data_IF_735131984324
#
_entry.id   IF_735131984324
#
_cell.length_a   1.000
_cell.length_b   1.000
_cell.length_c   1.000
_cell.angle_alpha   90.00
_cell.angle_beta   90.00
_cell.angle_gamma   90.00
#
_symmetry.space_group_name_H-M   'P 1'
#
loop_
_entity.id
_entity.type
_entity.pdbx_description
1 polymer ?
#
# COMPACT_ATOMS: atom_id res chain seq x y z
N UNK A 1 15.16 -13.34 1.29
CA UNK A 1 14.39 -11.95 1.58
C UNK A 1 12.67 -12.44 1.89
N UNK A 2 11.74 -11.87 2.58
CA UNK A 2 10.44 -12.27 2.98
C UNK A 2 10.20 -10.78 2.61
N UNK A 3 8.97 -10.78 1.63
CA UNK A 3 8.00 -9.71 1.55
C UNK A 3 6.68 -10.07 1.84
N UNK A 4 5.84 -8.88 2.37
CA UNK A 4 4.65 -9.43 2.77
C UNK A 4 3.78 -8.09 1.87
N UNK A 5 2.90 -8.01 1.57
CA UNK A 5 2.05 -6.91 1.42
C UNK A 5 0.54 -7.12 1.98
N UNK A 6 0.16 -6.35 1.83
CA UNK A 6 -1.18 -6.30 2.86
C UNK A 6 -2.08 -4.89 2.79
N UNK A 7 -3.21 -5.14 1.98
CA UNK A 7 -4.63 -4.07 1.83
C UNK A 7 -4.94 -4.34 3.48
N UNK A 8 -4.71 -3.22 4.38
CA UNK A 8 -5.54 -3.42 5.65
C UNK A 8 -6.97 -2.88 5.53
N UNK A 9 -7.35 -2.38 4.50
CA UNK A 9 -8.58 -1.58 4.89
C UNK A 9 -8.71 -0.46 5.86
N UNK A 10 -7.89 -0.02 6.04
CA UNK A 10 -7.85 0.80 7.97
C UNK A 10 -6.97 0.61 8.96
N UNK A 11 -5.61 0.44 8.70
CA UNK A 11 -4.85 0.02 9.68
C UNK A 11 -5.14 -0.16 11.32
N UNK A 12 -5.92 1.23 11.94
CA UNK A 12 -6.73 1.24 13.03
C UNK A 12 -7.74 0.32 13.24
N UNK A 13 -8.64 0.00 12.63
CA UNK A 13 -9.84 -1.19 12.28
C UNK A 13 -9.30 -2.73 12.73
N UNK A 14 -7.52 -2.80 12.39
CA UNK A 14 -6.98 -3.91 12.38
C UNK A 14 -5.94 -4.60 13.38
N UNK A 15 -5.86 -3.28 14.14
CA UNK A 15 -4.96 -3.53 15.63
C UNK A 15 -5.57 -4.47 16.38
N UNK A 16 -6.81 -4.31 16.76
CA UNK A 16 -6.72 -5.02 17.54
C UNK A 16 -7.29 -6.19 17.46
N UNK A 17 -7.32 -7.68 18.07
CA UNK A 17 -7.79 -8.90 17.71
C UNK A 17 -9.57 -8.69 17.72
N UNK A 18 -10.63 -9.57 16.84
CA UNK A 18 -11.47 -9.51 16.34
C UNK A 18 -12.24 -11.55 17.02
N UNK A 19 -13.31 -11.06 17.43
CA UNK A 19 -13.95 -12.35 17.85
C UNK A 19 -15.63 -12.11 17.41
N UNK A 20 -16.06 -13.44 17.18
CA UNK A 20 -17.82 -13.53 16.94
C UNK A 20 -18.09 -13.75 18.27
N UNK A 21 -19.56 -13.41 18.00
CA UNK A 21 -20.59 -13.66 18.75
C UNK A 21 -20.48 -14.83 19.57
N UNK A 22 -19.54 -15.75 18.99
CA UNK A 22 -19.53 -17.59 19.63
C UNK A 22 -18.19 -17.48 20.80
N UNK A 23 -17.45 -16.09 20.24
CA UNK A 23 -15.92 -16.12 21.05
C UNK A 23 -14.46 -16.59 20.16
N UNK A 24 -15.25 -17.47 18.96
CA UNK A 24 -14.05 -17.77 18.45
C UNK A 24 -13.31 -16.27 17.10
N UNK A 25 -11.48 -17.01 17.30
CA UNK A 25 -10.79 -15.62 17.10
C UNK A 25 -11.03 -15.40 15.51
N UNK A 26 -11.84 -14.57 15.08
CA UNK A 26 -11.48 -13.66 13.52
C UNK A 26 -10.59 -12.92 12.91
N UNK A 27 -9.57 -12.79 14.02
CA UNK A 27 -8.63 -12.01 14.04
C UNK A 27 -7.59 -11.64 14.77
N UNK A 28 -6.42 -11.95 14.47
CA UNK A 28 -5.46 -11.91 16.22
C UNK A 28 -4.95 -10.78 16.36
N UNK A 29 -5.43 -9.62 15.23
CA UNK A 29 -4.84 -8.07 14.98
C UNK A 29 -3.61 -8.50 15.04
N UNK A 30 -3.74 -7.13 13.86
CA UNK A 30 -2.12 -6.51 13.38
C UNK A 30 -0.71 -7.05 13.69
N UNK A 31 -0.66 -6.53 14.66
CA UNK A 31 0.93 -7.08 16.14
C UNK A 31 0.77 -8.61 15.55
N UNK A 32 0.32 -9.52 15.94
CA UNK A 32 0.32 -10.56 16.52
C UNK A 32 0.57 -11.01 14.93
N UNK A 33 0.01 -10.81 13.68
CA UNK A 33 0.02 -11.24 12.37
C UNK A 33 1.41 -10.29 12.22
N UNK A 34 1.98 -9.39 12.21
CA UNK A 34 3.17 -8.91 11.68
C UNK A 34 4.35 -10.13 12.30
N UNK A 35 4.32 -10.17 13.73
CA UNK A 35 5.18 -11.15 14.73
C UNK A 35 5.37 -12.01 13.90
N UNK A 36 4.10 -13.02 14.00
CA UNK A 36 4.11 -14.25 12.68
C UNK A 36 4.35 -14.64 11.77
N UNK A 37 4.33 -13.44 10.83
CA UNK A 37 5.05 -13.69 9.38
C UNK A 37 6.00 -13.03 9.70
N UNK A 38 7.14 -12.43 9.85
CA UNK A 38 8.49 -12.66 10.58
C UNK A 38 9.41 -11.54 8.93
N UNK A 39 8.39 -10.87 8.84
CA UNK A 39 9.25 -10.32 7.08
C UNK A 39 9.94 -9.71 7.36
N UNK A 40 11.23 -9.50 6.34
CA UNK A 40 12.37 -8.53 5.96
C UNK A 40 11.32 -7.32 5.31
N UNK A 41 10.55 -7.51 4.69
CA UNK A 41 9.64 -6.26 4.10
C UNK A 41 8.04 -6.53 4.34
N UNK A 42 7.36 -5.26 5.23
CA UNK A 42 6.08 -5.47 5.25
C UNK A 42 5.10 -4.53 4.75
N UNK A 43 4.65 -4.41 3.95
CA UNK A 43 4.12 -3.13 2.92
C UNK A 43 2.92 -2.98 3.07
N UNK A 44 2.50 -2.08 3.81
CA UNK A 44 0.81 -1.83 3.91
C UNK A 44 0.14 -1.20 2.84
N UNK A 45 -1.24 -1.05 2.17
CA UNK A 45 -1.92 -0.36 1.04
C UNK A 45 -3.45 -0.18 2.69
N UNK A 46 -3.91 1.29 2.13
CA UNK A 46 -4.74 1.60 2.71
C UNK A 46 -5.03 1.87 3.94
N UNK A 47 -3.71 1.78 4.87
CA UNK A 47 -3.84 2.51 6.37
C UNK A 47 -4.26 3.63 6.94
N UNK A 48 -4.89 4.52 6.17
CA UNK A 48 -6.02 5.65 6.33
C UNK A 48 -6.01 6.33 7.44
N UNK A 49 -4.33 6.20 7.85
CA UNK A 49 -3.81 6.85 8.66
C UNK A 49 -3.32 8.64 8.75
N UNK A 50 -2.91 8.74 9.52
CA UNK A 50 -2.70 10.43 9.65
C UNK A 50 -1.12 9.92 11.04
N UNK A 51 -0.02 11.06 10.33
CA UNK A 51 1.37 11.14 11.60
C UNK A 51 0.13 11.43 13.57
N UNK A 52 0.99 10.59 14.09
CA UNK A 52 0.56 10.59 15.43
C UNK A 52 -0.69 10.05 16.02
N UNK A 53 -1.57 9.28 14.87
CA UNK A 53 -2.46 8.61 15.73
C UNK A 53 -2.55 7.44 16.05
N UNK A 54 -1.48 6.78 15.61
CA UNK A 54 -1.21 5.18 16.46
C UNK A 54 0.15 5.21 16.72
N UNK A 55 1.18 4.75 17.29
CA UNK A 55 2.16 4.31 17.64
C UNK A 55 2.31 3.08 17.91
N UNK A 56 2.96 2.38 16.43
CA UNK A 56 2.78 0.86 16.13
C UNK A 56 4.64 0.79 15.64
N UNK A 57 5.48 0.39 17.12
CA UNK A 57 6.76 0.76 16.85
C UNK A 57 7.38 -1.14 16.97
N UNK A 58 8.17 -1.84 16.14
CA UNK A 58 8.35 -3.31 16.10
C UNK A 58 10.09 -2.99 16.46
N UNK A 59 10.33 -3.93 17.44
CA UNK A 59 11.58 -3.93 17.83
C UNK A 59 12.70 -4.61 16.72
N UNK A 60 13.77 -3.30 16.38
CA UNK A 60 14.64 -4.23 14.96
C UNK A 60 13.97 -3.58 13.63
N UNK A 61 12.92 -2.77 13.34
CA UNK A 61 12.20 -2.50 12.38
C UNK A 61 12.35 -1.00 12.38
N UNK A 62 12.17 -0.10 11.34
CA UNK A 62 11.98 1.19 10.81
C UNK A 62 10.62 0.84 10.11
N UNK A 63 10.49 2.05 9.92
CA UNK A 63 9.08 2.14 9.25
C UNK A 63 8.83 3.34 8.62
N UNK A 64 8.38 3.29 7.48
CA UNK A 64 8.02 4.64 6.65
C UNK A 64 6.90 4.87 6.40
N UNK A 65 6.39 6.29 5.92
CA UNK A 65 4.78 5.89 5.62
C UNK A 65 4.34 7.25 5.10
N UNK A 66 3.39 7.40 3.44
CA UNK A 66 3.05 7.86 2.88
C UNK A 66 1.50 8.28 3.14
N UNK A 67 0.89 9.43 4.08
CA UNK A 67 -0.20 9.74 4.38
C UNK A 67 -0.81 10.48 2.99
N UNK A 68 -2.15 10.07 2.56
CA UNK A 68 -2.70 11.42 2.06
C UNK A 68 -3.46 12.38 2.61
N UNK A 69 -3.37 13.81 1.97
CA UNK A 69 -3.92 15.05 2.31
C UNK A 69 -5.00 14.71 3.13
N UNK A 70 -5.86 13.93 2.88
CA UNK A 70 -7.35 13.77 2.79
C UNK A 70 -7.83 12.89 4.21
N UNK A 71 -7.55 13.27 5.71
CA UNK A 71 -7.74 12.71 6.80
C UNK A 71 -8.82 10.92 6.35
N UNK A 72 -8.23 9.71 6.79
CA UNK A 72 -9.26 8.93 6.76
C UNK A 72 -9.31 8.01 5.11
N UNK A 73 -8.19 8.58 4.53
CA UNK A 73 -8.31 7.82 2.90
C UNK A 73 -7.20 7.38 3.04
N UNK A 74 -6.71 6.44 1.73
CA UNK A 74 -5.60 5.90 1.25
C UNK A 74 -4.37 5.34 1.73
N UNK A 75 -3.55 6.13 1.61
CA UNK A 75 -1.99 5.79 2.21
C UNK A 75 -1.54 4.51 2.60
N UNK A 76 0.10 4.38 2.36
CA UNK A 76 0.93 3.35 2.66
C UNK A 76 1.83 3.06 3.57
N UNK A 77 2.30 2.27 3.38
CA UNK A 77 3.95 1.93 4.76
C UNK A 77 4.59 0.82 4.51
N UNK A 78 6.10 1.06 4.58
CA UNK A 78 6.74 -0.06 4.68
C UNK A 78 7.19 -0.16 6.05
N UNK A 79 7.61 -1.21 6.91
CA UNK A 79 8.08 -1.57 7.58
C UNK A 79 9.10 -2.41 7.05
N UNK A 80 10.73 -2.54 7.57
CA UNK A 80 12.08 -3.52 7.13
C UNK A 80 13.03 -3.17 8.39
N UNK A 81 13.60 -3.96 8.49
CA UNK A 81 14.44 -4.54 8.88
C UNK A 81 16.15 -3.72 8.39
N UNK A 82 15.94 -3.95 7.55
CA UNK A 82 17.27 -3.26 6.19
C UNK A 82 17.43 -1.93 5.86
N UNK A 83 18.19 -1.06 6.30
CA UNK A 83 18.45 0.27 5.87
C UNK A 83 18.39 0.16 4.76
N UNK A 84 17.77 1.36 4.19
CA UNK A 84 17.66 2.02 2.70
C UNK A 84 18.39 2.63 2.25
N UNK A 85 18.70 2.35 0.98
CA UNK A 85 19.92 3.80 0.49
C UNK A 85 18.96 5.26 0.65
N UNK A 86 17.92 4.96 0.37
CA UNK A 86 16.66 6.22 -0.17
C UNK A 86 15.67 5.49 -0.02
N UNK A 87 14.57 6.20 0.44
CA UNK A 87 13.21 6.55 0.14
C UNK A 87 12.27 7.58 -0.07
N UNK A 88 12.00 7.60 -1.40
CA UNK A 88 10.99 8.32 -1.91
C UNK A 88 8.87 8.48 -1.88
N UNK A 89 8.15 9.61 -1.69
CA UNK A 89 6.97 9.40 -1.27
C UNK A 89 6.60 9.71 -2.46
N UNK A 90 5.47 9.16 -3.62
CA UNK A 90 5.01 9.71 -4.59
C UNK A 90 5.96 9.38 -5.80
N UNK A 91 5.72 9.69 -6.98
CA UNK A 91 5.60 9.55 -8.24
C UNK A 91 6.52 10.82 -8.66
N UNK A 92 6.80 11.88 -7.75
CA UNK A 92 6.90 13.29 -8.34
C UNK A 92 6.32 14.02 -9.64
N UNK A 93 4.79 13.61 -8.92
CA UNK A 93 3.51 14.10 -9.96
C UNK A 93 2.26 15.00 -8.71
N UNK A 94 2.48 16.16 -9.29
CA UNK A 94 1.71 16.56 -8.04
C UNK A 94 -0.17 16.33 -8.29
N UNK A 95 -0.33 15.79 -9.05
CA UNK A 95 -1.49 15.46 -9.15
C UNK A 95 -1.86 14.06 -8.61
N UNK A 96 -0.95 13.25 -8.51
CA UNK A 96 -0.55 11.68 -7.72
C UNK A 96 -0.46 11.69 -6.46
N UNK A 97 0.32 12.45 -6.31
CA UNK A 97 1.34 12.22 -4.77
C UNK A 97 0.42 12.53 -3.51
N UNK A 98 -0.81 13.33 -3.81
CA UNK A 98 -1.59 13.91 -2.83
C UNK A 98 -2.42 13.00 -1.75
N UNK A 99 -2.22 12.06 -2.38
CA UNK A 99 -2.85 10.49 -1.62
C UNK A 99 -2.37 9.74 -1.23
N UNK A 100 -1.11 9.46 -0.87
CA UNK A 100 -0.35 8.39 -0.02
C UNK A 100 0.21 7.45 -0.74
N UNK A 101 0.26 7.26 -2.21
CA UNK A 101 -0.17 6.04 -2.83
C UNK A 101 0.96 4.92 -3.36
N UNK A 102 2.29 5.71 -3.42
CA UNK A 102 3.41 4.72 -3.75
C UNK A 102 4.51 5.42 -2.51
N UNK A 103 5.12 4.45 -2.10
CA UNK A 103 6.20 4.35 -1.66
C UNK A 103 7.34 3.69 -2.21
N UNK A 104 8.60 4.32 -2.90
CA UNK A 104 9.84 3.69 -3.50
C UNK A 104 10.94 3.70 -2.31
N UNK A 105 11.54 2.54 -1.82
CA UNK A 105 12.35 2.27 -1.10
C UNK A 105 13.46 1.65 -2.42
N UNK A 106 14.96 2.77 -2.29
CA UNK A 106 16.57 2.04 -3.10
C UNK A 106 16.93 1.10 -2.05
N UNK A 107 16.94 -0.37 -2.75
CA UNK A 107 18.27 -0.83 -1.95
C UNK A 107 19.16 -0.73 -2.77
N UNK A 108 20.62 -1.64 -2.18
CA UNK A 108 21.65 -1.56 -3.09
C UNK A 108 21.44 -2.52 -4.25
N UNK A 109 20.47 -3.19 -4.36
CA UNK A 109 20.64 -4.51 -5.35
C UNK A 109 19.65 -4.04 -6.10
N UNK A 110 18.05 -3.28 -5.83
CA UNK A 110 16.44 -3.16 -5.92
C UNK A 110 16.13 -2.15 -5.54
N UNK A 111 15.17 -1.57 -6.24
CA UNK A 111 13.65 -0.63 -5.84
C UNK A 111 13.02 -1.79 -5.51
N UNK A 112 12.33 -1.21 -4.02
CA UNK A 112 10.93 -2.08 -3.40
C UNK A 112 9.85 -0.62 -3.92
N UNK A 113 8.51 -0.88 -4.48
CA UNK A 113 7.51 0.17 -4.66
C UNK A 113 6.63 -0.44 -4.27
N UNK A 114 6.05 0.17 -2.90
CA UNK A 114 4.62 -0.22 -2.60
C UNK A 114 3.17 0.44 -2.84
N UNK A 115 2.63 0.09 -3.67
CA UNK A 115 1.92 0.67 -4.36
C UNK A 115 0.20 0.42 -3.84
N UNK A 116 -0.67 1.75 -3.77
CA UNK A 116 -1.78 1.67 -3.82
C UNK A 116 -2.60 2.12 -4.83
N UNK A 117 -3.08 1.48 -6.12
CA UNK A 117 -3.39 2.15 -7.08
C UNK A 117 -4.66 2.69 -6.64
N UNK A 118 -5.35 3.81 -7.84
CA UNK A 118 -6.44 4.06 -7.32
C UNK A 118 -7.68 3.25 -7.88
N UNK A 119 -8.56 3.34 -7.05
CA UNK A 119 -10.08 2.84 -8.17
C UNK A 119 -10.74 3.66 -8.94
N UNK A 120 -11.08 3.06 -9.68
CA UNK A 120 -11.63 3.56 -10.67
C UNK A 120 -13.11 4.49 -10.63
N UNK A 121 -13.83 3.50 -9.11
CA UNK A 121 -14.70 3.86 -8.38
C UNK A 121 -16.20 3.62 -9.51
N UNK A 122 -17.63 3.12 -8.93
CA UNK A 122 -18.58 2.55 -9.89
C UNK A 122 -19.16 3.69 -10.65
N UNK A 123 -19.77 3.23 -11.66
CA UNK A 123 -20.90 4.53 -12.71
C UNK A 123 -21.64 5.04 -11.49
N UNK A 124 -21.66 6.24 -12.00
CA UNK A 124 -22.96 6.72 -11.18
C UNK A 124 -24.54 6.25 -11.57
N UNK A 125 -24.39 6.07 -13.22
CA UNK A 125 -25.67 5.07 -13.82
C UNK A 125 -25.36 4.47 -14.17
N UNK A 126 -26.06 2.83 -14.08
CA UNK A 126 -26.04 1.59 -14.55
C UNK A 126 -25.51 1.94 -16.21
N UNK A 127 -24.87 0.96 -16.35
CA UNK A 127 -24.47 1.18 -17.60
C UNK A 127 -23.45 2.27 -17.89
N UNK A 128 -22.91 3.03 -17.12
CA UNK A 128 -22.50 3.98 -17.52
C UNK A 128 -20.48 4.02 -17.11
N UNK A 129 -19.88 5.00 -17.35
CA UNK A 129 -18.27 4.32 -17.48
C UNK A 129 -17.89 4.64 -15.79
N UNK A 130 -17.07 4.52 -15.38
CA UNK A 130 -16.72 4.58 -14.11
C UNK A 130 -16.16 6.24 -13.94
N UNK A 131 -16.71 6.97 -12.69
CA UNK A 131 -16.32 8.16 -12.20
C UNK A 131 -14.81 8.37 -12.81
N UNK A 132 -14.05 7.90 -12.61
CA UNK A 132 -12.61 8.02 -12.11
C UNK A 132 -11.61 7.14 -13.23
N UNK A 133 -12.19 6.62 -13.88
CA UNK A 133 -12.01 5.87 -15.01
C UNK A 133 -10.58 6.60 -15.75
N UNK A 134 -10.90 7.95 -16.57
CA UNK A 134 -9.96 8.44 -17.01
C UNK A 134 -8.77 8.90 -15.91
N UNK A 135 -8.93 9.23 -14.57
CA UNK A 135 -7.69 9.81 -14.02
C UNK A 135 -6.94 8.42 -13.50
N UNK A 136 -7.71 7.01 -13.27
CA UNK A 136 -7.53 5.81 -12.94
C UNK A 136 -6.31 5.31 -14.46
N UNK A 137 -6.60 5.67 -15.64
CA UNK A 137 -6.01 5.62 -16.81
C UNK A 137 -4.84 6.29 -17.31
N UNK A 138 -4.76 7.99 -16.66
CA UNK A 138 -4.08 8.44 -16.67
C UNK A 138 -2.65 8.40 -15.31
N UNK A 139 -3.42 7.96 -14.37
CA UNK A 139 -2.23 7.24 -12.91
C UNK A 139 -1.43 6.12 -13.40
N UNK A 140 -1.95 5.06 -14.34
CA UNK A 140 -1.54 4.00 -14.85
C UNK A 140 -0.61 4.27 -15.86
N UNK A 141 -0.74 4.94 -17.01
CA UNK A 141 0.50 5.67 -17.67
C UNK A 141 1.68 5.79 -17.29
N UNK A 142 1.54 6.85 -16.09
CA UNK A 142 2.18 7.96 -15.48
C UNK A 142 3.12 7.04 -14.31
N UNK A 143 2.40 5.81 -13.77
CA UNK A 143 3.43 4.99 -12.88
C UNK A 143 3.90 3.88 -13.75
N UNK A 144 3.54 3.38 -15.14
CA UNK A 144 4.34 3.00 -15.74
C UNK A 144 5.56 3.12 -16.21
N UNK A 145 5.31 4.45 -16.82
CA UNK A 145 6.79 5.43 -16.94
C UNK A 145 7.91 5.62 -15.94
N UNK A 146 6.83 6.09 -14.41
CA UNK A 146 7.84 5.90 -13.04
C UNK A 146 8.79 4.22 -13.19
N UNK A 147 8.27 3.73 -13.25
CA UNK A 147 8.58 2.29 -13.15
C UNK A 147 9.70 1.89 -14.00
N UNK A 148 9.64 2.14 -15.05
CA UNK A 148 10.90 2.14 -16.22
C UNK A 148 11.82 2.89 -16.11
N UNK A 149 11.65 4.40 -15.56
CA UNK A 149 12.50 5.04 -14.93
C UNK A 149 13.65 4.58 -13.58
N UNK A 150 13.03 3.72 -13.00
CA UNK A 150 13.50 2.78 -11.95
C UNK A 150 13.96 1.80 -12.66
N UNK A 151 13.70 0.79 -13.06
CA UNK A 151 14.03 -0.18 -13.94
C UNK A 151 15.54 0.13 -14.40
N UNK A 152 15.98 1.04 -15.65
CA UNK A 152 16.59 1.93 -16.05
C UNK A 152 17.72 1.46 -15.04
N UNK A 153 17.83 1.29 -13.88
CA UNK A 153 19.10 1.61 -13.32
C UNK A 153 19.24 0.27 -12.18
N UNK A 154 17.95 -0.26 -11.88
CA UNK A 154 18.12 -1.59 -10.57
C UNK A 154 16.88 -2.14 -11.16
N UNK A 155 16.40 -3.52 -10.70
CA UNK A 155 16.04 -3.89 -10.95
C UNK A 155 14.57 -3.38 -9.61
N UNK A 156 13.50 -3.77 -10.09
CA UNK A 156 12.21 -3.30 -9.25
C UNK A 156 11.53 -4.27 -8.73
N UNK A 157 11.43 -4.26 -7.64
CA UNK A 157 9.80 -5.26 -7.12
C UNK A 157 8.71 -4.31 -6.55
N UNK A 158 7.80 -4.74 -7.51
CA UNK A 158 5.97 -3.96 -6.96
C UNK A 158 5.53 -4.66 -6.72
N UNK A 159 5.49 -4.16 -4.98
CA UNK A 159 3.70 -5.00 -4.06
C UNK A 159 2.93 -4.23 -4.46
N UNK A 160 1.50 -4.12 -3.79
CA UNK A 160 0.76 -3.54 -3.37
C UNK A 160 -1.00 -4.17 -3.67
N UNK A 161 -1.46 -3.14 -3.97
CA UNK A 161 -3.07 -3.33 -4.17
C UNK A 161 -3.03 -2.37 -5.73
N UNK A 162 -3.35 -3.42 -6.84
CA UNK A 162 -3.25 -2.75 -7.85
C UNK A 162 -4.67 -2.48 -8.43
N UNK A 163 -5.85 -2.74 -7.74
CA UNK A 163 -7.12 -2.34 -8.40
C UNK A 163 -7.64 -2.80 -9.58
N UNK A 164 -6.91 -4.51 -9.44
CA UNK A 164 -7.26 -4.52 -11.16
C UNK A 164 -7.51 -6.03 -11.18
N UNK A 165 -8.72 -6.53 -12.18
CA UNK A 165 -8.32 -8.06 -11.69
C UNK A 165 -8.02 -8.55 -12.97
N UNK A 166 -7.01 -9.80 -12.90
CA UNK A 166 -6.29 -10.48 -14.61
C UNK A 166 -7.58 -11.24 -14.77
N UNK A 167 -8.44 -12.16 -13.94
CA UNK A 167 -9.54 -13.06 -14.81
C UNK A 167 -10.74 -12.80 -13.81
N UNK A 168 -12.25 -12.96 -14.54
CA UNK A 168 -13.17 -13.45 -14.04
C UNK A 168 -13.22 -13.54 -12.45
N UNK A 169 -12.79 -14.66 -12.24
CA UNK A 169 -12.47 -15.50 -10.71
C UNK A 169 -12.12 -14.79 -10.43
N UNK A 170 -11.23 -13.70 -10.45
CA UNK A 170 -10.56 -12.54 -9.01
C UNK A 170 -11.71 -11.37 -8.60
N UNK A 171 -12.89 -11.25 -9.73
CA UNK A 171 -14.40 -10.88 -8.88
C UNK A 171 -14.95 -11.07 -8.74
N UNK A 172 -15.64 -10.44 -7.51
CA UNK A 172 -16.79 -11.16 -7.10
C UNK A 172 -18.23 -10.44 -7.42
#
# INVERSE_FOLDING_TARGET
MKFISWNVNGLRACVKPKTDDEGNVKSKGFEAYFKDLDADFFCLQETKMQAGQLDLQFDGYQSFWNYAERKGYSGTAIYTRHEPLAVTYGMGKEEHDKEGRVITMEMPEFYLVCVYTPNSQEALEKGGKPKRLPYRMQWEDDFREYLKSLDANKPVIVCGDMNVAHEEIDIK
#
